data_IF_008033579922
#
_entry.id   IF_008033579922
#
_cell.length_a   1.000
_cell.length_b   1.000
_cell.length_c   1.000
_cell.angle_alpha   90.00
_cell.angle_beta   90.00
_cell.angle_gamma   90.00
#
_symmetry.space_group_name_H-M   'P 1'
#
loop_
_entity.id
_entity.type
_entity.pdbx_description
1 polymer ?
#
# COMPACT_ATOMS: atom_id res chain seq x y z
N UNK A 1 -57.92 52.43 14.78
CA UNK A 1 -57.66 52.89 13.61
C UNK A 1 -55.87 52.58 13.77
N UNK A 2 -55.90 51.62 14.59
CA UNK A 2 -53.94 52.22 14.95
C UNK A 2 -53.50 51.28 15.52
N UNK A 3 -53.66 49.95 14.63
CA UNK A 3 -52.91 48.28 14.62
C UNK A 3 -52.49 48.03 12.98
N UNK A 4 -51.87 48.81 12.44
CA UNK A 4 -51.71 48.29 10.88
C UNK A 4 -50.26 49.20 10.74
N UNK A 5 -49.22 48.90 11.41
CA UNK A 5 -47.74 49.89 11.14
C UNK A 5 -46.72 49.19 12.11
N UNK A 6 -47.06 47.71 12.66
CA UNK A 6 -45.68 47.03 13.45
C UNK A 6 -45.67 45.71 13.01
N UNK A 7 -45.61 45.38 11.38
CA UNK A 7 -45.58 44.14 11.71
C UNK A 7 -44.17 44.12 9.86
N UNK A 8 -43.97 45.24 9.97
CA UNK A 8 -42.86 45.30 8.54
C UNK A 8 -40.95 45.50 9.19
N UNK A 9 -40.42 44.70 10.28
CA UNK A 9 -39.26 44.78 10.60
C UNK A 9 -38.28 43.37 10.77
N UNK A 10 -38.76 42.30 10.21
CA UNK A 10 -38.45 41.38 10.18
C UNK A 10 -38.33 40.65 8.45
N UNK A 11 -37.13 41.68 7.56
CA UNK A 11 -36.89 41.04 6.58
C UNK A 11 -35.61 41.75 5.94
N UNK A 12 -34.63 41.23 5.57
CA UNK A 12 -33.34 41.34 4.66
C UNK A 12 -32.66 41.68 5.49
N UNK A 13 -31.65 41.29 6.26
CA UNK A 13 -29.90 41.19 6.32
C UNK A 13 -29.91 39.59 5.88
N UNK A 14 -30.31 38.74 5.29
CA UNK A 14 -29.94 37.07 4.63
C UNK A 14 -28.79 38.29 3.57
N UNK A 15 -27.73 38.50 3.84
CA UNK A 15 -26.87 39.18 2.84
C UNK A 15 -26.10 37.72 2.09
N UNK A 16 -25.55 37.82 0.85
CA UNK A 16 -25.53 37.14 -0.21
C UNK A 16 -24.26 35.74 0.21
N UNK A 17 -23.84 35.95 1.72
CA UNK A 17 -22.65 35.08 2.26
C UNK A 17 -23.75 34.09 2.85
N UNK A 18 -24.52 33.78 3.10
CA UNK A 18 -25.48 32.63 3.70
C UNK A 18 -25.24 31.47 2.70
N UNK A 19 -24.70 31.61 1.74
CA UNK A 19 -25.13 30.16 0.56
C UNK A 19 -23.47 29.83 0.66
N UNK A 20 -22.56 31.12 1.01
CA UNK A 20 -20.36 30.59 1.02
C UNK A 20 -20.42 29.54 2.41
N UNK A 21 -20.84 29.64 3.35
CA UNK A 21 -21.03 28.67 4.19
C UNK A 21 -21.12 27.18 3.76
N UNK A 22 -21.91 26.57 3.62
CA UNK A 22 -22.48 25.40 2.86
C UNK A 22 -21.82 25.07 1.74
N UNK A 23 -21.26 25.87 1.00
CA UNK A 23 -20.25 25.39 -0.34
C UNK A 23 -18.90 25.66 0.52
N UNK A 24 -18.13 26.65 1.26
CA UNK A 24 -16.73 25.78 2.02
C UNK A 24 -17.16 24.33 2.97
N UNK A 25 -18.10 24.50 3.74
CA UNK A 25 -18.18 22.94 4.09
C UNK A 25 -18.23 21.97 3.38
N UNK A 26 -18.78 21.88 2.08
CA UNK A 26 -18.60 20.86 0.73
C UNK A 26 -17.63 20.83 0.46
N UNK A 27 -16.69 21.96 0.30
CA UNK A 27 -15.82 21.45 -0.76
C UNK A 27 -14.65 21.37 0.70
N UNK A 28 -14.70 21.66 1.80
CA UNK A 28 -14.04 21.09 2.97
C UNK A 28 -14.41 19.76 2.92
N UNK A 29 -15.19 19.00 3.41
CA UNK A 29 -15.49 17.74 3.24
C UNK A 29 -15.16 16.98 1.82
N UNK A 30 -14.92 16.72 0.68
CA UNK A 30 -14.96 17.02 -0.33
C UNK A 30 -13.85 16.96 -0.66
N UNK A 31 -12.10 17.91 -0.34
CA UNK A 31 -11.46 17.94 0.16
C UNK A 31 -10.94 16.47 0.64
N UNK A 32 -11.30 16.72 1.99
CA UNK A 32 -11.36 15.77 3.56
C UNK A 32 -11.45 14.04 2.72
N UNK A 33 -12.67 13.95 1.55
CA UNK A 33 -12.53 12.66 1.22
C UNK A 33 -11.63 12.60 0.10
N UNK A 34 -11.37 13.78 -0.74
CA UNK A 34 -10.60 13.38 -1.68
C UNK A 34 -9.07 13.11 -1.07
N UNK A 35 -8.56 13.52 0.08
CA UNK A 35 -7.76 13.26 0.50
C UNK A 35 -7.55 11.78 0.97
N UNK A 36 -8.46 11.23 1.49
CA UNK A 36 -8.50 9.88 2.06
C UNK A 36 -8.43 8.93 0.76
N UNK A 37 -9.26 9.35 -0.46
CA UNK A 37 -8.90 8.70 -1.61
C UNK A 37 -7.45 8.69 -2.42
N UNK A 38 -6.49 9.29 -2.09
CA UNK A 38 -5.41 9.27 -2.45
C UNK A 38 -4.43 9.35 -1.26
N UNK A 39 -4.10 8.35 -0.55
CA UNK A 39 -3.19 7.74 -0.24
C UNK A 39 -1.88 8.19 -0.30
N UNK A 40 -1.50 7.71 -1.57
CA UNK A 40 -0.24 7.81 -2.08
C UNK A 40 0.03 8.96 -2.78
N UNK A 41 -0.44 9.78 -2.77
CA UNK A 41 -0.40 11.02 -3.41
C UNK A 41 0.23 12.24 -2.24
N UNK A 42 -0.43 11.87 -1.20
CA UNK A 42 -0.53 12.74 0.09
C UNK A 42 0.75 12.40 0.32
N UNK A 43 1.06 10.93 0.57
CA UNK A 43 2.54 10.46 1.83
C UNK A 43 3.43 10.73 0.37
N UNK A 44 3.48 10.95 -1.00
CA UNK A 44 4.48 11.40 -1.70
C UNK A 44 4.93 13.42 -1.41
N UNK A 45 3.69 13.81 -1.24
CA UNK A 45 3.59 15.25 -1.16
C UNK A 45 4.64 15.52 0.00
N UNK A 46 4.00 14.56 1.51
CA UNK A 46 4.72 15.21 2.82
C UNK A 46 6.30 14.09 2.61
N UNK A 47 6.66 13.61 2.64
CA UNK A 47 7.23 12.42 1.98
C UNK A 47 8.04 12.17 0.82
N UNK A 48 8.32 13.27 -0.24
CA UNK A 48 9.17 13.18 -1.81
C UNK A 48 10.24 12.51 -1.65
N UNK A 49 11.36 12.29 -0.72
CA UNK A 49 12.52 11.48 -0.88
C UNK A 49 12.03 9.95 -0.72
N UNK A 50 11.03 9.26 -0.45
CA UNK A 50 10.38 7.72 -0.18
C UNK A 50 9.95 7.87 -1.89
N UNK A 51 9.98 8.78 -2.59
CA UNK A 51 9.36 8.36 -3.92
C UNK A 51 10.25 9.09 -5.04
N UNK A 52 11.40 9.57 -4.52
CA UNK A 52 12.78 9.42 -5.49
C UNK A 52 13.72 8.66 -5.90
N UNK A 53 12.97 7.82 -6.75
CA UNK A 53 13.54 7.19 -7.49
C UNK A 53 14.59 7.18 -8.61
N UNK A 54 16.09 6.10 -8.99
CA UNK A 54 16.39 6.41 -10.01
C UNK A 54 16.12 6.28 -11.43
N UNK A 55 15.43 5.22 -11.30
CA UNK A 55 14.93 4.59 -12.53
C UNK A 55 13.67 3.50 -12.60
N UNK A 56 13.38 3.16 -13.36
CA UNK A 56 12.20 1.97 -13.41
C UNK A 56 12.76 0.47 -13.71
N UNK A 57 14.18 0.44 -13.95
CA UNK A 57 14.72 -1.18 -13.99
C UNK A 57 14.68 -1.74 -12.67
N UNK A 58 14.37 -3.20 -12.57
CA UNK A 58 14.11 -4.26 -11.51
C UNK A 58 15.59 -4.77 -11.48
N UNK A 59 16.12 -5.23 -10.43
CA UNK A 59 16.56 -6.01 -9.94
C UNK A 59 16.08 -7.49 -9.53
N UNK A 60 16.73 -8.37 -9.18
CA UNK A 60 16.18 -9.23 -8.80
C UNK A 60 15.51 -9.08 -7.35
N UNK A 61 14.40 -10.15 -6.79
CA UNK A 61 14.08 -9.91 -5.60
C UNK A 61 15.08 -10.33 -4.44
N UNK A 62 15.44 -11.06 -4.64
CA UNK A 62 16.14 -11.34 -3.56
C UNK A 62 17.34 -10.23 -2.56
N UNK A 63 17.51 -9.12 -3.67
CA UNK A 63 18.39 -7.73 -3.44
C UNK A 63 17.77 -6.65 -2.62
N UNK A 64 16.47 -6.57 -3.27
CA UNK A 64 15.64 -5.87 -2.47
C UNK A 64 15.26 -6.41 -0.75
N UNK A 65 15.11 -7.80 -0.70
CA UNK A 65 14.71 -8.45 0.47
C UNK A 65 16.12 -8.57 0.70
N UNK A 66 17.57 -8.82 1.07
CA UNK A 66 18.33 -8.08 1.73
C UNK A 66 18.85 -6.64 1.74
N UNK A 67 18.56 -5.58 1.19
CA UNK A 67 18.03 -4.21 1.80
C UNK A 67 17.14 -4.03 2.99
N UNK A 68 15.95 -4.71 2.80
CA UNK A 68 15.04 -4.57 3.30
C UNK A 68 15.42 -5.08 4.70
N UNK A 69 16.14 -6.18 4.58
CA UNK A 69 16.53 -6.81 6.20
C UNK A 69 17.42 -5.58 6.83
N UNK A 70 18.59 -5.26 6.11
CA UNK A 70 19.26 -4.49 6.75
C UNK A 70 18.67 -3.58 7.81
N UNK A 71 17.23 -3.20 7.16
CA UNK A 71 17.02 -1.48 8.21
C UNK A 71 15.78 -2.02 8.85
N UNK A 72 14.95 -3.34 9.00
CA UNK A 72 14.61 -3.81 9.42
C UNK A 72 14.45 -4.10 11.21
N UNK A 73 13.54 -3.62 11.86
CA UNK A 73 14.02 -4.10 13.94
C UNK A 73 14.37 -5.27 14.00
N UNK A 74 14.51 -5.75 14.87
CA UNK A 74 14.95 -6.82 15.75
C UNK A 74 13.22 -7.68 15.64
N UNK A 75 13.11 -8.57 15.27
CA UNK A 75 11.59 -9.61 15.00
C UNK A 75 10.94 -8.99 14.01
N UNK A 76 10.85 -7.86 13.15
CA UNK A 76 10.27 -7.39 11.94
C UNK A 76 11.06 -8.72 11.01
N UNK A 77 9.99 -8.84 10.30
CA UNK A 77 10.06 -10.31 9.03
C UNK A 77 9.20 -9.48 8.31
N UNK A 78 10.30 -9.51 6.66
CA UNK A 78 8.96 -9.37 5.23
C UNK A 78 8.17 -10.07 5.34
N UNK A 79 6.87 -9.76 5.40
CA UNK A 79 5.52 -10.52 4.84
C UNK A 79 4.76 -10.19 3.64
N UNK A 80 6.11 -9.19 2.69
CA UNK A 80 5.35 -9.20 1.13
C UNK A 80 6.55 -8.08 0.31
N UNK A 81 6.71 -8.34 -0.75
CA UNK A 81 7.61 -7.35 -1.60
C UNK A 81 6.43 -6.83 -2.58
N UNK A 82 6.27 -5.69 -2.66
CA UNK A 82 5.22 -5.25 -4.01
C UNK A 82 5.89 -4.52 -5.06
N UNK A 83 5.86 -4.78 -6.54
CA UNK A 83 6.80 -4.20 -7.61
C UNK A 83 6.10 -3.01 -7.26
N UNK A 84 6.98 -1.96 -8.13
CA UNK A 84 6.25 -0.56 -8.48
C UNK A 84 5.39 -0.88 -9.28
N UNK A 85 4.31 0.53 -9.02
CA UNK A 85 3.28 0.71 -10.02
C UNK A 85 3.61 1.95 -10.92
N UNK A 86 3.85 1.73 -12.29
CA UNK A 86 5.17 2.74 -12.83
C UNK A 86 5.75 3.38 -12.14
N UNK A 87 6.14 4.77 -12.54
CA UNK A 87 7.52 4.92 -11.68
C UNK A 87 7.30 5.62 -10.27
N UNK A 88 7.94 4.61 -9.49
CA UNK A 88 7.59 4.33 -7.99
C UNK A 88 8.82 3.59 -7.51
N UNK A 89 8.52 3.59 -6.13
CA UNK A 89 9.60 2.60 -5.13
C UNK A 89 9.05 0.58 -4.99
N UNK A 90 9.86 0.06 -5.11
CA UNK A 90 9.92 -1.39 -4.58
C UNK A 90 9.39 -0.96 -2.98
N UNK A 91 8.27 -1.64 -2.86
CA UNK A 91 7.88 -1.23 -1.22
C UNK A 91 8.05 -3.06 -0.63
N UNK A 92 8.75 -3.03 0.38
CA UNK A 92 8.66 -4.08 1.63
C UNK A 92 8.15 -3.66 3.00
N UNK A 93 7.22 -4.86 2.46
CA UNK A 93 5.99 -5.06 4.32
C UNK A 93 6.83 -5.68 5.36
N UNK A 94 6.34 -5.49 6.66
CA UNK A 94 7.02 -5.99 7.30
C UNK A 94 5.80 -6.70 8.20
N UNK A 95 6.33 -7.16 9.02
CA UNK A 95 4.96 -8.28 9.67
C UNK A 95 4.92 -6.90 11.08
N UNK A 96 5.54 -6.26 11.38
CA UNK A 96 5.43 -5.02 12.40
C UNK A 96 5.04 -3.42 11.78
N UNK A 97 4.57 -3.85 10.78
CA UNK A 97 4.02 -2.41 10.44
C UNK A 97 4.86 -1.41 9.75
N UNK A 98 5.74 -1.65 9.78
CA UNK A 98 7.33 -1.31 9.03
C UNK A 98 7.03 -1.60 7.38
N UNK A 99 6.95 -0.32 6.55
CA UNK A 99 7.25 -0.46 5.27
C UNK A 99 8.71 0.64 4.44
N UNK A 100 9.30 -0.64 4.43
CA UNK A 100 10.56 0.08 3.24
C UNK A 100 10.58 0.47 1.87
N UNK A 101 10.51 1.26 1.66
CA UNK A 101 10.40 2.17 0.14
C UNK A 101 12.28 1.89 -0.29
N UNK A 102 11.94 1.12 -1.61
CA UNK A 102 13.47 0.67 -2.31
C UNK A 102 13.59 1.32 -3.57
N UNK A 103 15.00 1.55 -4.04
CA UNK A 103 14.76 2.27 -5.47
C UNK A 103 14.92 1.20 -6.02
N UNK A 104 13.93 1.07 -7.31
CA UNK A 104 14.18 -0.37 -8.61
C UNK A 104 15.65 -0.81 -9.09
N UNK A 105 16.17 0.58 -9.50
CA UNK A 105 17.42 -0.24 -10.21
C UNK A 105 18.58 -0.85 -9.42
N UNK A 106 18.75 0.08 -8.02
CA UNK A 106 19.71 -0.65 -6.97
C UNK A 106 19.51 -0.84 -5.97
N UNK A 107 18.22 -0.90 -5.54
CA UNK A 107 17.77 -1.93 -4.33
C UNK A 107 18.33 -0.77 -2.97
N UNK A 108 18.16 0.32 -2.93
CA UNK A 108 18.72 1.60 -2.18
C UNK A 108 17.46 1.93 -0.92
N UNK A 109 17.64 1.84 0.08
CA UNK A 109 16.70 2.43 1.06
C UNK A 109 16.44 3.99 0.67
N UNK A 110 15.33 4.54 0.40
CA UNK A 110 14.43 5.65 -0.03
C UNK A 110 14.30 6.08 1.61
N UNK A 111 13.56 5.41 2.24
CA UNK A 111 12.75 6.00 3.58
C UNK A 111 12.57 4.39 3.95
N UNK A 112 11.92 4.36 5.58
CA UNK A 112 11.30 3.50 6.60
C UNK A 112 9.98 4.00 7.21
N UNK A 113 8.87 3.70 6.62
CA UNK A 113 7.40 4.01 7.35
C UNK A 113 7.63 3.07 8.34
N UNK A 114 6.88 3.52 9.46
CA UNK A 114 7.06 2.90 10.77
C UNK A 114 5.21 3.38 11.38
N UNK A 115 4.56 2.40 11.60
CA UNK A 115 3.54 2.70 12.25
C UNK A 115 2.07 2.89 11.25
N UNK A 116 0.75 2.63 12.12
CA UNK A 116 -0.31 2.59 11.00
C UNK A 116 -0.85 3.94 11.33
N UNK A 117 -0.38 5.12 11.25
CA UNK A 117 -0.64 6.68 11.35
C UNK A 117 -1.38 6.98 9.61
N UNK A 118 -2.02 8.12 9.77
CA UNK A 118 -2.85 8.52 8.75
C UNK A 118 -2.15 8.64 7.53
N UNK A 119 -0.82 9.19 7.85
CA UNK A 119 0.49 9.70 6.69
C UNK A 119 1.75 8.39 6.64
N UNK A 120 1.87 7.50 7.36
CA UNK A 120 2.42 6.80 7.43
C UNK A 120 2.64 5.25 6.77
N UNK A 121 1.54 5.51 5.73
CA UNK A 121 1.44 4.19 4.73
C UNK A 121 -0.11 3.87 5.56
N UNK A 122 -0.83 4.51 6.37
CA UNK A 122 -2.16 3.75 7.13
C UNK A 122 -3.17 3.27 5.86
N UNK A 123 -3.43 3.90 4.83
CA UNK A 123 -4.86 3.41 4.10
C UNK A 123 -4.54 2.33 3.37
N UNK A 124 -2.82 1.62 3.31
CA UNK A 124 -2.27 0.63 3.01
C UNK A 124 -2.89 -0.50 3.88
N UNK A 125 -2.61 -0.26 5.37
CA UNK A 125 -2.72 -1.53 6.37
C UNK A 125 -4.54 -1.79 6.32
N UNK A 126 -5.37 -1.31 6.07
CA UNK A 126 -6.19 -1.58 5.86
C UNK A 126 -6.79 -2.55 4.88
N UNK A 127 -6.33 -2.51 3.64
CA UNK A 127 -6.24 -3.48 2.55
C UNK A 127 -5.59 -4.75 3.54
N UNK A 128 -4.79 -4.69 4.26
CA UNK A 128 -4.23 -5.96 4.73
C UNK A 128 -4.94 -6.76 5.53
N UNK A 129 -5.55 -6.03 6.56
CA UNK A 129 -6.53 -6.83 7.74
C UNK A 129 -7.24 -7.82 7.17
N UNK A 130 -7.52 -8.20 6.11
CA UNK A 130 -8.33 -8.97 5.32
C UNK A 130 -7.33 -10.62 4.87
N UNK A 131 -6.22 -10.33 5.42
CA UNK A 131 -5.24 -11.37 5.64
C UNK A 131 -4.54 -11.96 6.98
N UNK A 132 -5.19 -10.96 8.66
CA UNK A 132 -5.04 -10.81 9.46
C UNK A 132 -5.11 -12.34 10.23
N UNK A 133 -5.58 -13.60 9.55
CA UNK A 133 -5.62 -14.96 9.99
C UNK A 133 -4.28 -15.81 9.22
N UNK A 134 -3.02 -15.15 8.29
CA UNK A 134 -2.22 -15.72 7.88
C UNK A 134 -1.24 -16.21 9.09
N UNK A 135 -1.32 -15.79 9.91
CA UNK A 135 0.12 -15.92 10.83
C UNK A 135 1.41 -15.61 10.93
N UNK A 136 2.21 -16.02 11.34
CA UNK A 136 3.52 -15.31 11.28
C UNK A 136 4.84 -15.46 10.21
N UNK A 137 5.39 -14.61 9.27
CA UNK A 137 6.31 -15.02 8.17
C UNK A 137 7.22 -16.36 8.80
N UNK A 138 7.36 -17.01 7.87
CA UNK A 138 8.71 -18.17 7.73
C UNK A 138 10.00 -17.18 8.17
N UNK A 139 10.65 -17.28 9.17
CA UNK A 139 11.68 -17.01 9.22
C UNK A 139 12.65 -17.20 8.55
N UNK A 140 13.10 -18.66 8.38
CA UNK A 140 13.55 -18.87 6.87
C UNK A 140 12.93 -19.66 5.79
N UNK A 141 11.92 -19.18 5.46
CA UNK A 141 11.39 -19.94 4.03
C UNK A 141 12.73 -21.43 3.45
N UNK A 142 12.01 -22.30 2.68
CA UNK A 142 12.99 -23.57 2.51
C UNK A 142 13.70 -23.19 0.97
N UNK A 143 12.53 -22.22 0.12
CA UNK A 143 12.82 -21.35 -0.70
C UNK A 143 13.29 -19.97 -0.44
N UNK A 144 14.01 -19.89 -1.82
CA UNK A 144 14.42 -18.23 -1.68
C UNK A 144 13.20 -17.44 -3.06
N UNK A 145 13.17 -15.69 -2.73
CA UNK A 145 11.96 -15.39 -3.59
C UNK A 145 12.80 -15.61 -4.94
N UNK A 146 13.79 -15.09 -5.23
CA UNK A 146 13.94 -15.61 -6.93
C UNK A 146 13.50 -16.97 -7.12
N UNK A 147 13.79 -17.51 -6.71
CA UNK A 147 13.23 -19.26 -7.18
C UNK A 147 11.99 -19.62 -6.77
N UNK A 148 11.49 -19.34 -5.63
CA UNK A 148 10.09 -18.44 -6.25
C UNK A 148 9.31 -17.78 -7.00
N UNK A 149 9.84 -16.85 -7.69
CA UNK A 149 9.48 -16.23 -9.21
C UNK A 149 10.02 -17.00 -10.05
N UNK A 150 10.77 -17.72 -10.39
CA UNK A 150 11.36 -18.34 -11.32
C UNK A 150 10.46 -19.38 -11.36
N UNK A 151 9.74 -20.23 -10.63
CA UNK A 151 8.95 -21.24 -10.75
C UNK A 151 7.69 -20.37 -10.92
N UNK A 152 6.97 -19.68 -10.40
CA UNK A 152 5.56 -19.12 -10.65
C UNK A 152 6.14 -18.63 -12.12
N UNK A 153 7.29 -17.76 -12.50
CA UNK A 153 6.74 -17.34 -13.67
C UNK A 153 6.74 -18.06 -15.07
N UNK A 154 6.95 -19.65 -14.62
CA UNK A 154 7.15 -20.03 -15.93
C UNK A 154 5.43 -20.69 -16.06
N UNK A 155 4.40 -20.28 -14.94
CA UNK A 155 3.00 -20.28 -15.41
C UNK A 155 2.52 -18.61 -15.33
N UNK A 156 3.06 -17.72 -14.97
CA UNK A 156 2.42 -16.16 -15.14
C UNK A 156 3.15 -15.74 -16.40
N UNK A 157 2.55 -15.27 -17.06
CA UNK A 157 3.15 -14.44 -18.25
C UNK A 157 3.33 -13.14 -18.17
N UNK A 158 3.64 -12.73 -17.02
CA UNK A 158 3.37 -11.37 -17.02
C UNK A 158 4.89 -11.00 -15.84
N UNK A 159 5.33 -9.84 -15.90
CA UNK A 159 6.06 -9.33 -14.46
C UNK A 159 4.89 -9.21 -13.56
N UNK A 160 5.44 -9.68 -12.03
CA UNK A 160 5.13 -9.93 -11.03
C UNK A 160 4.55 -8.89 -10.38
N UNK A 161 3.69 -8.51 -9.82
CA UNK A 161 3.15 -7.50 -8.97
C UNK A 161 3.79 -7.31 -7.55
N UNK A 162 3.35 -8.30 -6.90
CA UNK A 162 3.57 -8.71 -5.61
C UNK A 162 4.03 -10.16 -5.01
N UNK A 163 5.20 -10.17 -3.94
CA UNK A 163 5.08 -11.78 -3.39
C UNK A 163 4.75 -11.48 -1.80
N UNK A 164 4.37 -12.65 -1.95
CA UNK A 164 3.70 -13.23 0.03
C UNK A 164 4.75 -13.97 0.45
N UNK A 165 5.22 -13.61 1.17
CA UNK A 165 6.45 -14.45 2.30
C UNK A 165 4.83 -16.18 2.86
N UNK A 166 5.72 -17.41 3.03
CA UNK A 166 5.18 -18.27 3.69
C UNK A 166 4.95 -17.87 5.13
N UNK A 167 4.07 -18.19 5.50
CA UNK A 167 3.42 -18.69 7.14
C UNK A 167 3.79 -19.36 8.17
N UNK A 168 3.87 -19.46 9.26
CA UNK A 168 3.55 -20.52 9.95
C UNK A 168 2.75 -21.27 9.91
N UNK A 169 1.44 -20.62 9.34
CA UNK A 169 -0.20 -21.25 8.94
C UNK A 169 -0.42 -21.90 7.47
N UNK A 170 0.73 -21.25 6.54
CA UNK A 170 0.81 -21.44 5.14
C UNK A 170 2.08 -21.33 4.58
N UNK A 171 2.16 -23.38 4.35
CA UNK A 171 3.39 -22.67 3.84
C UNK A 171 3.65 -22.63 2.17
N UNK A 172 2.43 -21.62 1.63
CA UNK A 172 2.70 -21.59 -0.11
C UNK A 172 3.38 -20.30 -0.05
N UNK A 173 3.99 -19.85 -0.86
CA UNK A 173 4.27 -18.30 -1.13
C UNK A 173 3.12 -17.98 -2.18
N UNK A 174 2.37 -17.03 -2.53
CA UNK A 174 1.73 -15.83 -3.08
C UNK A 174 2.09 -15.33 -4.11
N UNK A 175 2.68 -15.08 -5.15
CA UNK A 175 2.73 -14.57 -6.18
C UNK A 175 1.30 -13.88 -7.15
N UNK A 176 1.34 -13.18 -7.31
CA UNK A 176 0.60 -12.13 -7.56
C UNK A 176 0.98 -11.37 -8.72
N UNK A 177 0.11 -11.58 -10.28
CA UNK A 177 -0.02 -10.92 -11.56
C UNK A 177 -0.36 -9.73 -11.67
N UNK A 178 -0.67 -9.37 -12.70
CA UNK A 178 -2.20 -8.60 -13.26
C UNK A 178 -3.56 -9.05 -13.67
N UNK A 179 -2.53 -10.67 -13.58
CA UNK A 179 -4.29 -11.25 -14.37
C UNK A 179 -4.63 -12.26 -13.37
N UNK A 180 -4.13 -12.40 -12.25
CA UNK A 180 -4.16 -13.66 -11.28
C UNK A 180 -2.86 -13.64 -10.37
N UNK A 181 -3.11 -15.19 -9.78
CA UNK A 181 -2.18 -15.43 -8.96
C UNK A 181 -1.40 -17.07 -8.76
N UNK A 182 -0.28 -17.05 -7.98
CA UNK A 182 0.44 -18.55 -8.73
C UNK A 182 0.69 -19.02 -6.89
N UNK A 183 0.26 -20.01 -6.62
CA UNK A 183 0.87 -20.32 -5.37
C UNK A 183 1.56 -21.32 -5.47
N UNK A 184 2.90 -21.15 -4.38
CA UNK A 184 4.21 -21.97 -4.79
C UNK A 184 4.40 -22.54 -3.43
N UNK A 185 4.45 -23.89 -3.37
CA UNK A 185 4.83 -24.65 -2.35
C UNK A 185 6.15 -24.23 -1.79
N UNK A 186 6.68 -23.91 -0.18
CA UNK A 186 7.52 -23.99 -0.16
C UNK A 186 8.90 -24.81 0.16
N UNK A 187 8.03 -26.52 0.61
CA UNK A 187 8.64 -27.59 0.95
C UNK A 187 9.19 -28.17 -0.69
N UNK A 188 8.02 -28.20 -1.77
CA UNK A 188 8.38 -28.81 -2.67
C UNK A 188 8.81 -28.13 -4.15
N UNK A 189 8.42 -26.93 -3.73
CA UNK A 189 8.72 -26.05 -5.38
C UNK A 189 7.21 -26.66 -6.08
N UNK A 190 5.95 -27.29 -5.43
CA UNK A 190 5.00 -27.24 -6.75
C UNK A 190 4.46 -26.19 -6.77
N UNK A 191 4.21 -25.71 -8.23
CA UNK A 191 3.64 -23.95 -8.42
C UNK A 191 2.08 -24.52 -9.08
N UNK A 192 1.25 -23.90 -8.76
CA UNK A 192 -0.21 -24.15 -8.95
C UNK A 192 -0.92 -22.52 -9.21
N UNK A 193 -1.46 -22.24 -11.10
CA UNK A 193 -2.37 -21.18 -11.22
C UNK A 193 -3.53 -20.99 -10.27
N UNK A 194 -3.62 -20.14 -9.35
CA UNK A 194 -5.63 -19.81 -8.90
C UNK A 194 -5.47 -18.83 -9.33
N UNK A 195 -6.91 -19.36 -10.32
CA UNK A 195 -7.47 -17.74 -10.40
C UNK A 195 -8.48 -16.93 -9.72
N UNK A 196 -8.21 -15.51 -10.10
CA UNK A 196 -8.98 -14.64 -9.56
C UNK A 196 -10.80 -14.99 -9.52
N UNK A 197 -11.20 -15.44 -8.68
CA UNK A 197 -12.53 -15.56 -8.46
C UNK A 197 -13.10 -14.33 -8.98
N UNK A 198 -14.09 -14.41 -9.89
CA UNK A 198 -14.66 -12.66 -9.96
C UNK A 198 -15.94 -13.13 -8.72
#
# INVERSE_FOLDING_TARGET
MAQRKARRRIARRRGAGWWIVPILFVALVAGAVALMAWPDAVDRQVHPDRYRVSGTAMLAADRYVVAANAVLARGEMIARIEAPRGEGPVLALASGEATVFLDPPNARVLGVARGGGWYDGAVRWMRWRRHDDAGRPLAAPALAVDRVLALAGKLGRARWVSVEWPTERRADWVVAYRQGRVLVADDAGGAVVVGARE
#
